data_IF_175782687182
#
_entry.id   IF_175782687182
#
_cell.length_a   1.000
_cell.length_b   1.000
_cell.length_c   1.000
_cell.angle_alpha   90.00
_cell.angle_beta   90.00
_cell.angle_gamma   90.00
#
_symmetry.space_group_name_H-M   'P 1'
#
loop_
_entity.id
_entity.type
_entity.pdbx_description
1 polymer ?
#
# COMPACT_ATOMS: atom_id res chain seq x y z
N UNK A 1 14.58 24.73 -0.29
CA UNK A 1 13.96 23.69 -0.86
C UNK A 1 13.63 22.89 -0.43
N UNK A 2 12.52 22.55 -0.08
CA UNK A 2 11.61 20.92 0.59
C UNK A 2 12.38 20.33 0.08
N UNK A 3 12.88 18.99 0.57
CA UNK A 3 13.15 17.85 0.10
C UNK A 3 12.49 16.63 0.25
N UNK A 4 12.09 15.83 -0.85
CA UNK A 4 10.75 14.84 -0.96
C UNK A 4 11.72 13.49 -1.44
N UNK A 5 11.10 12.66 -0.28
CA UNK A 5 11.56 11.37 -0.65
C UNK A 5 10.32 10.12 -0.84
N UNK A 6 10.41 9.70 -1.93
CA UNK A 6 9.18 8.93 -1.91
C UNK A 6 9.41 7.27 -2.13
N UNK A 7 8.72 6.32 -1.20
CA UNK A 7 9.21 5.37 -0.73
C UNK A 7 7.81 4.24 -1.48
N UNK A 8 8.24 3.45 -2.68
CA UNK A 8 7.69 2.20 -2.96
C UNK A 8 7.17 1.30 -2.20
N UNK A 9 5.98 0.76 -2.34
CA UNK A 9 6.12 -0.25 -1.42
C UNK A 9 5.72 -1.31 -2.43
N UNK A 10 5.63 -2.75 -1.82
CA UNK A 10 4.78 -4.13 -2.40
C UNK A 10 3.63 -4.15 -1.55
N UNK A 11 2.03 -3.36 -2.29
CA UNK A 11 0.68 -3.33 -0.94
C UNK A 11 0.74 -4.64 -0.72
N UNK A 12 -0.11 -4.96 0.82
CA UNK A 12 -0.27 -6.12 1.52
C UNK A 12 0.42 -7.05 1.85
N UNK A 13 1.91 -6.56 1.87
CA UNK A 13 3.09 -7.29 2.28
C UNK A 13 3.55 -6.88 3.63
N UNK A 14 2.97 -7.87 5.01
CA UNK A 14 3.31 -7.62 6.30
C UNK A 14 4.45 -7.54 6.87
N UNK A 15 5.37 -7.91 6.01
CA UNK A 15 6.89 -7.67 6.13
C UNK A 15 7.59 -6.75 5.88
N UNK A 16 6.71 -6.10 5.22
CA UNK A 16 7.61 -4.28 4.49
C UNK A 16 7.02 -3.21 6.17
N UNK A 17 6.52 -3.91 6.79
CA UNK A 17 6.36 -2.62 8.12
C UNK A 17 6.98 -2.44 9.05
N UNK A 18 7.86 -3.38 9.74
CA UNK A 18 8.89 -3.07 9.90
C UNK A 18 10.30 -2.66 9.39
N UNK A 19 10.51 -2.95 8.10
CA UNK A 19 12.07 -2.31 7.50
C UNK A 19 11.36 -0.65 6.97
N UNK A 20 9.73 -0.53 7.05
CA UNK A 20 9.05 1.29 6.75
C UNK A 20 9.39 1.45 8.18
N UNK A 21 9.07 1.39 9.46
CA UNK A 21 9.00 1.84 10.11
C UNK A 21 10.74 2.65 10.16
N UNK A 22 11.69 1.41 10.62
CA UNK A 22 13.15 1.64 10.40
C UNK A 22 13.22 2.67 9.45
N UNK A 23 12.64 2.73 8.18
CA UNK A 23 13.13 3.46 7.12
C UNK A 23 12.75 5.30 7.51
N UNK A 24 11.66 5.37 7.87
CA UNK A 24 11.26 6.50 8.70
C UNK A 24 11.93 7.05 9.68
N UNK A 25 12.48 6.33 10.59
CA UNK A 25 12.95 6.89 11.47
C UNK A 25 14.84 7.66 11.31
N UNK A 26 15.25 6.78 10.53
CA UNK A 26 16.62 7.03 9.90
C UNK A 26 15.95 8.03 8.60
N UNK A 27 15.42 8.50 7.94
CA UNK A 27 14.68 9.36 7.25
C UNK A 27 14.30 10.78 7.91
N UNK A 28 14.18 10.92 8.81
CA UNK A 28 13.34 11.68 10.00
C UNK A 28 12.44 12.83 9.18
N UNK A 29 11.45 12.44 8.56
CA UNK A 29 10.25 13.22 7.80
C UNK A 29 10.06 14.54 8.96
N UNK A 30 9.44 15.50 8.55
CA UNK A 30 8.80 16.90 8.86
C UNK A 30 7.48 16.43 8.73
N UNK A 31 6.69 15.47 7.73
CA UNK A 31 5.57 15.27 6.68
C UNK A 31 5.63 13.80 6.38
N UNK A 32 4.82 13.34 6.36
CA UNK A 32 3.77 12.11 5.78
C UNK A 32 3.12 11.91 4.73
N UNK A 33 3.15 11.80 3.55
CA UNK A 33 1.67 11.50 2.90
C UNK A 33 1.81 10.05 1.83
N UNK A 34 0.65 9.10 1.92
CA UNK A 34 0.12 7.83 1.91
C UNK A 34 -0.85 7.89 0.86
N UNK A 35 -0.65 7.06 0.02
CA UNK A 35 -1.54 6.52 -1.47
C UNK A 35 -2.54 5.84 -0.89
N UNK A 36 -3.44 6.97 -0.10
CA UNK A 36 -4.82 6.12 0.44
C UNK A 36 -5.69 7.09 0.24
N UNK A 37 -7.10 6.78 0.09
CA UNK A 37 -7.78 7.84 -0.06
C UNK A 37 -8.25 8.34 1.39
N UNK A 38 -8.59 9.41 1.29
CA UNK A 38 -9.61 9.91 2.89
C UNK A 38 -10.70 9.33 3.26
N UNK A 39 -11.32 9.19 2.45
CA UNK A 39 -12.87 8.36 2.88
C UNK A 39 -12.38 7.01 2.37
N UNK A 40 -11.43 6.16 2.14
CA UNK A 40 -11.23 4.57 2.00
C UNK A 40 -10.26 5.02 3.84
N UNK A 41 -9.85 5.47 3.98
CA UNK A 41 -9.35 5.29 5.68
C UNK A 41 -10.66 5.13 6.79
N UNK A 42 -11.67 6.45 6.51
CA UNK A 42 -12.48 6.84 7.02
C UNK A 42 -13.72 5.14 7.23
N UNK A 43 -13.62 5.00 5.69
CA UNK A 43 -14.41 3.24 5.73
C UNK A 43 -13.62 2.13 6.80
N UNK A 44 -12.55 2.10 6.22
CA UNK A 44 -11.87 0.85 7.19
C UNK A 44 -11.57 1.30 8.67
N UNK A 45 -11.82 2.70 8.84
CA UNK A 45 -11.46 2.91 10.79
C UNK A 45 -12.93 2.42 11.05
N UNK A 46 -14.05 2.58 10.63
CA UNK A 46 -15.35 2.47 10.93
C UNK A 46 -15.95 1.10 10.47
N UNK A 47 -16.00 0.51 9.05
CA UNK A 47 -16.97 -0.49 8.88
C UNK A 47 -15.61 -1.51 8.65
N UNK A 48 -14.74 -1.40 8.35
CA UNK A 48 -13.54 -2.44 8.54
C UNK A 48 -13.52 -3.42 9.96
N UNK A 49 -13.65 -2.50 11.01
CA UNK A 49 -13.50 -3.35 12.27
C UNK A 49 -15.17 -3.99 12.73
N UNK A 50 -16.33 -3.58 12.15
CA UNK A 50 -17.19 -4.77 11.99
C UNK A 50 -17.20 -5.61 11.05
N UNK A 51 -16.33 -5.31 9.75
CA UNK A 51 -16.41 -6.63 9.18
C UNK A 51 -15.40 -7.83 9.74
N UNK A 52 -14.25 -6.95 10.37
CA UNK A 52 -12.93 -7.60 11.23
C UNK A 52 -14.01 -8.88 11.77
N UNK A 53 -14.76 -8.03 13.18
CA UNK A 53 -15.75 -9.16 13.96
C UNK A 53 -16.45 -9.77 13.25
N UNK A 54 -17.15 -9.23 12.48
CA UNK A 54 -18.01 -10.77 11.20
C UNK A 54 -17.31 -11.22 11.27
N UNK A 55 -16.09 -11.27 10.66
CA UNK A 55 -14.70 -12.51 10.06
C UNK A 55 -14.88 -13.65 11.49
N UNK A 56 -14.09 -12.77 12.12
CA UNK A 56 -14.16 -13.52 13.52
C UNK A 56 -15.17 -14.63 14.03
N UNK A 57 -16.05 -14.03 14.05
CA UNK A 57 -17.14 -15.30 13.93
C UNK A 57 -17.62 -16.38 13.15
N UNK A 58 -17.51 -15.72 11.83
CA UNK A 58 -17.93 -16.77 10.54
C UNK A 58 -16.43 -18.06 11.26
N UNK A 59 -15.09 -17.61 11.11
CA UNK A 59 -14.02 -18.22 11.21
C UNK A 59 -14.51 -19.29 13.05
N UNK A 60 -15.17 -18.87 13.99
CA UNK A 60 -15.30 -19.54 15.22
C UNK A 60 -16.28 -20.80 14.84
N UNK A 61 -17.39 -20.13 14.29
CA UNK A 61 -18.45 -21.16 12.99
C UNK A 61 -18.05 -22.15 12.41
N UNK A 62 -17.15 -22.15 11.74
CA UNK A 62 -16.40 -22.87 10.68
C UNK A 62 -15.33 -23.59 11.65
N UNK A 63 -14.99 -23.43 12.99
CA UNK A 63 -14.22 -23.96 13.62
C UNK A 63 -14.87 -25.33 14.41
N UNK A 64 -16.08 -25.02 14.52
CA UNK A 64 -16.87 -25.93 14.85
C UNK A 64 -16.94 -25.69 16.73
N UNK A 65 -15.48 -25.51 17.18
CA UNK A 65 -15.25 -25.56 18.84
C UNK A 65 -14.28 -24.10 18.75
N UNK A 66 -14.42 -23.73 20.25
CA UNK A 66 -13.64 -22.48 20.36
C UNK A 66 -11.72 -23.08 20.28
N UNK A 67 -11.61 -24.47 20.45
CA UNK A 67 -10.21 -24.55 20.62
C UNK A 67 -9.14 -24.31 19.31
N UNK A 68 -10.19 -24.71 18.26
CA UNK A 68 -9.71 -25.21 16.78
C UNK A 68 -10.12 -23.58 15.76
N UNK A 69 -10.63 -22.48 16.65
CA UNK A 69 -10.67 -21.28 16.34
C UNK A 69 -9.48 -20.29 15.52
N UNK A 70 -9.00 -20.65 16.98
CA UNK A 70 -7.06 -19.81 17.07
C UNK A 70 -6.40 -20.51 15.89
N UNK A 71 -6.55 -21.54 15.24
CA UNK A 71 -5.77 -22.28 14.27
C UNK A 71 -6.38 -22.10 12.83
N UNK A 72 -7.65 -22.19 12.95
CA UNK A 72 -8.33 -21.40 11.72
C UNK A 72 -8.28 -20.06 11.15
N UNK A 73 -7.70 -19.38 12.40
CA UNK A 73 -7.84 -17.78 12.27
C UNK A 73 -6.05 -17.46 11.94
N UNK A 74 -5.20 -18.47 11.69
CA UNK A 74 -3.76 -18.74 11.12
C UNK A 74 -3.94 -19.25 9.72
N UNK A 75 -4.85 -19.59 9.02
CA UNK A 75 -5.01 -20.15 7.82
C UNK A 75 -5.12 -19.17 6.98
N UNK A 76 -3.84 -18.94 6.17
CA UNK A 76 -3.22 -18.05 5.02
C UNK A 76 -4.16 -17.48 4.44
N UNK A 77 -5.51 -17.66 4.15
CA UNK A 77 -6.15 -17.12 3.01
C UNK A 77 -7.16 -16.28 4.20
N UNK A 78 -7.06 -16.60 5.47
CA UNK A 78 -7.88 -16.30 6.32
C UNK A 78 -7.06 -15.10 6.70
N UNK A 79 -5.47 -14.87 6.83
CA UNK A 79 -4.88 -13.51 6.98
C UNK A 79 -5.11 -12.91 5.99
N UNK A 80 -4.95 -13.30 4.90
CA UNK A 80 -4.65 -12.28 3.58
C UNK A 80 -6.64 -11.70 3.83
N UNK A 81 -7.42 -12.11 3.67
CA UNK A 81 -8.33 -11.50 3.85
C UNK A 81 -8.67 -10.56 5.09
N UNK A 82 -8.21 -10.37 6.27
CA UNK A 82 -7.71 -9.82 7.59
C UNK A 82 -7.29 -8.81 7.25
N UNK A 83 -5.97 -9.06 6.51
CA UNK A 83 -5.02 -7.74 5.61
C UNK A 83 -5.98 -6.92 4.82
N UNK A 84 -6.53 -7.68 4.20
CA UNK A 84 -7.43 -6.69 2.97
C UNK A 84 -8.49 -5.92 3.60
N UNK A 85 -8.95 -6.30 4.73
CA UNK A 85 -10.18 -5.95 5.62
C UNK A 85 -9.28 -4.77 6.52
N UNK A 86 -8.16 -4.72 6.63
CA UNK A 86 -7.71 -3.66 7.86
C UNK A 86 -7.12 -2.57 7.27
N UNK A 87 -6.63 -1.60 7.49
CA UNK A 87 -6.00 -0.69 7.09
C UNK A 87 -4.70 -1.34 7.14
N UNK A 88 -4.29 -0.37 5.57
CA UNK A 88 -3.00 -0.64 4.98
C UNK A 88 -2.15 -0.34 5.96
N UNK A 89 -0.42 -1.80 6.12
CA UNK A 89 0.36 -1.17 6.82
C UNK A 89 0.94 -0.40 6.59
N UNK A 90 1.36 0.38 5.41
CA UNK A 90 1.67 1.87 5.22
C UNK A 90 1.22 2.80 5.91
N UNK A 91 0.03 2.62 6.21
CA UNK A 91 -0.86 4.12 6.45
C UNK A 91 -0.87 3.66 8.17
N UNK A 92 -0.93 2.31 8.72
CA UNK A 92 -0.58 1.98 9.96
C UNK A 92 0.82 2.55 10.44
N UNK A 93 1.88 2.11 9.91
CA UNK A 93 2.95 2.48 10.23
C UNK A 93 3.34 4.15 10.22
N UNK A 94 2.99 4.72 8.92
CA UNK A 94 2.77 6.01 9.15
C UNK A 94 1.92 7.08 9.86
N UNK A 95 0.92 6.59 10.39
CA UNK A 95 0.17 7.00 11.86
C UNK A 95 0.78 7.24 12.78
N UNK A 96 1.59 5.74 13.25
CA UNK A 96 2.40 5.08 14.43
C UNK A 96 3.55 6.17 14.39
N UNK A 97 4.26 6.30 13.30
CA UNK A 97 5.51 7.30 13.43
C UNK A 97 4.88 8.77 14.10
N UNK A 98 3.98 8.96 12.81
CA UNK A 98 3.78 10.51 12.71
C UNK A 98 3.14 10.85 14.76
N UNK A 99 2.60 9.56 15.31
CA UNK A 99 2.34 10.12 16.73
C UNK A 99 3.12 10.39 17.57
N UNK A 100 4.32 9.57 17.42
CA UNK A 100 5.23 9.63 18.28
C UNK A 100 6.30 10.75 17.83
N UNK A 101 6.45 11.46 16.50
CA UNK A 101 6.89 12.64 16.34
C UNK A 101 6.28 13.94 16.31
N UNK A 102 4.89 13.71 17.05
CA UNK A 102 4.55 14.76 16.55
C UNK A 102 4.19 15.82 15.08
N UNK A 103 4.24 14.64 14.02
CA UNK A 103 4.17 15.44 12.80
C UNK A 103 2.79 14.92 12.24
N UNK A 104 2.27 15.36 11.08
CA UNK A 104 1.19 15.66 10.22
C UNK A 104 1.35 13.82 8.91
N UNK A 105 0.30 12.95 9.24
CA UNK A 105 0.38 12.38 8.08
C UNK A 105 -0.93 12.53 7.25
N UNK A 106 -0.87 13.05 5.44
CA UNK A 106 -2.43 13.11 5.20
C UNK A 106 -2.15 11.69 3.82
N UNK A 107 -3.12 11.46 3.99
CA UNK A 107 -4.07 10.44 2.84
C UNK A 107 -4.46 11.52 1.61
N UNK A 108 -3.65 10.93 0.74
CA UNK A 108 -4.10 12.12 -0.52
C UNK A 108 -4.57 11.84 -1.58
N UNK A 109 -4.35 10.64 -1.83
CA UNK A 109 -5.17 9.51 -3.02
C UNK A 109 -6.87 9.71 -3.21
N UNK A 110 -7.28 9.70 -4.24
CA UNK A 110 -8.53 10.06 -4.55
C UNK A 110 -9.90 8.55 -4.66
N UNK A 111 -10.63 8.66 -4.58
CA UNK A 111 -12.00 7.76 -3.57
C UNK A 111 -13.02 7.70 -4.59
N UNK A 112 -12.98 7.93 -6.36
CA UNK A 112 -13.94 7.94 -6.98
C UNK A 112 -14.20 6.99 -7.17
N UNK A 113 -13.54 5.90 -7.22
CA UNK A 113 -13.54 4.25 -7.41
C UNK A 113 -13.57 3.28 -6.72
N UNK A 114 -13.21 3.63 -5.72
CA UNK A 114 -12.36 2.84 -4.49
C UNK A 114 -13.35 1.96 -3.71
N UNK A 115 -14.53 2.96 -3.36
CA UNK A 115 -15.64 2.59 -2.42
C UNK A 115 -16.49 2.01 -2.67
N UNK A 116 -17.18 2.10 -4.15
CA UNK A 116 -18.11 1.52 -4.55
C UNK A 116 -17.76 0.24 -4.59
N UNK A 117 -16.38 -0.17 -5.04
CA UNK A 117 -15.70 -1.67 -5.29
C UNK A 117 -15.79 -2.05 -4.06
N UNK A 118 -15.24 -1.48 -2.95
CA UNK A 118 -14.42 -2.15 -1.72
C UNK A 118 -16.10 -3.04 -0.85
N UNK A 119 -16.83 -1.88 -0.81
CA UNK A 119 -18.11 -2.51 -0.18
C UNK A 119 -18.59 -4.04 -0.96
N UNK A 120 -18.91 -4.72 -1.99
CA UNK A 120 -19.48 -6.00 -2.71
C UNK A 120 -18.16 -6.89 -2.17
N UNK A 121 -16.93 -6.51 -2.44
CA UNK A 121 -15.94 -7.07 -2.63
C UNK A 121 -15.66 -7.58 -0.91
N UNK A 122 -15.80 -6.92 0.03
CA UNK A 122 -15.76 -7.08 1.35
C UNK A 122 -16.53 -7.60 1.85
N UNK A 123 -18.16 -7.41 1.81
CA UNK A 123 -19.17 -8.67 1.55
C UNK A 123 -19.07 -10.02 0.88
N UNK A 124 -18.39 -9.81 -0.32
CA UNK A 124 -18.15 -11.28 -0.51
C UNK A 124 -16.89 -11.87 0.36
N UNK A 125 -15.88 -11.43 0.41
CA UNK A 125 -14.82 -11.74 1.05
C UNK A 125 -14.99 -12.76 2.52
N UNK A 126 -16.21 -12.03 3.30
CA UNK A 126 -16.57 -12.64 4.55
C UNK A 126 -17.55 -13.32 4.45
N UNK A 127 -17.90 -13.86 3.35
CA UNK A 127 -19.56 -14.75 3.11
C UNK A 127 -18.92 -16.25 3.67
N UNK A 128 -19.80 -17.28 4.20
CA UNK A 128 -19.64 -17.82 4.73
C UNK A 128 -19.32 -19.42 3.69
N UNK A 129 -19.63 -19.42 2.26
CA UNK A 129 -19.39 -19.89 1.34
C UNK A 129 -18.00 -19.77 0.51
N UNK A 130 -17.47 -18.41 0.82
CA UNK A 130 -16.41 -17.92 0.43
C UNK A 130 -15.11 -18.82 1.67
N UNK A 131 -15.12 -18.50 2.73
CA UNK A 131 -14.53 -18.80 3.36
C UNK A 131 -14.26 -20.05 3.76
N UNK A 132 -15.75 -21.06 3.85
CA UNK A 132 -15.23 -22.65 3.24
C UNK A 132 -14.38 -22.85 2.25
N UNK A 133 -14.99 -22.35 1.11
CA UNK A 133 -14.18 -22.66 -0.59
C UNK A 133 -12.51 -22.39 0.23
N UNK A 134 -11.86 -21.11 0.49
CA UNK A 134 -10.85 -21.16 0.74
C UNK A 134 -10.19 -21.85 1.90
N UNK A 135 -10.90 -21.76 2.95
CA UNK A 135 -10.19 -23.48 3.99
C UNK A 135 -10.14 -24.86 3.24
N UNK A 136 -11.01 -24.91 2.33
CA UNK A 136 -10.72 -26.17 1.52
C UNK A 136 -10.12 -26.81 0.69
N UNK A 137 -9.38 -24.76 -0.11
CA UNK A 137 -8.51 -24.96 -1.19
C UNK A 137 -7.45 -25.58 -0.83
N UNK A 138 -6.54 -26.23 -1.38
CA UNK A 138 -4.78 -26.41 -1.50
C UNK A 138 -4.53 -25.04 -1.11
N UNK A 139 -3.49 -24.83 0.20
CA UNK A 139 -3.03 -23.35 0.73
C UNK A 139 -2.62 -22.87 -1.05
N UNK A 140 -3.29 -21.67 -1.27
CA UNK A 140 -3.26 -20.46 -2.39
C UNK A 140 -1.40 -20.16 -1.77
N UNK A 141 -0.95 -20.43 -2.77
CA UNK A 141 0.25 -20.17 -2.73
C UNK A 141 0.69 -19.13 -1.98
N UNK A 142 1.39 -18.34 -1.35
CA UNK A 142 1.12 -16.98 -0.68
C UNK A 142 1.24 -16.40 -2.03
N UNK A 143 0.97 -15.06 -1.85
CA UNK A 143 1.16 -14.37 -2.88
C UNK A 143 2.31 -13.60 -2.97
N UNK A 144 2.95 -14.44 -4.70
CA UNK A 144 4.64 -14.29 -4.53
C UNK A 144 4.78 -13.07 -4.85
N UNK A 145 5.13 -12.60 -3.53
CA UNK A 145 5.17 -10.79 -2.80
C UNK A 145 7.07 -11.34 -3.65
N UNK A 146 7.91 -12.40 -2.95
CA UNK A 146 9.19 -12.28 -3.79
C UNK A 146 9.46 -12.22 -5.21
N UNK A 147 8.31 -12.36 -6.64
CA UNK A 147 8.28 -12.25 -7.47
C UNK A 147 7.87 -10.71 -7.61
N UNK A 148 7.33 -10.30 -6.82
CA UNK A 148 6.86 -8.27 -7.04
C UNK A 148 8.16 -7.78 -6.81
N UNK A 149 9.00 -7.82 -5.81
CA UNK A 149 10.16 -7.61 -5.43
C UNK A 149 11.15 -7.19 -6.43
N UNK A 150 11.51 -8.88 -6.91
CA UNK A 150 12.12 -9.00 -7.96
C UNK A 150 11.63 -8.34 -9.13
N UNK A 151 10.34 -8.56 -9.86
CA UNK A 151 10.73 -7.18 -10.99
C UNK A 151 10.43 -5.64 -10.21
N UNK A 152 10.16 -5.13 -9.04
CA UNK A 152 10.43 -4.04 -8.85
C UNK A 152 11.66 -4.11 -9.12
N UNK A 153 12.86 -4.62 -8.50
CA UNK A 153 14.31 -4.31 -8.49
C UNK A 153 14.46 -3.95 -10.13
N UNK A 154 14.63 -5.17 -10.80
CA UNK A 154 14.77 -5.10 -12.03
C UNK A 154 14.10 -3.84 -12.46
N UNK A 155 13.25 -4.16 -12.92
CA UNK A 155 12.39 -2.12 -13.62
C UNK A 155 12.78 -0.87 -12.96
N UNK A 156 13.08 -0.86 -11.45
CA UNK A 156 13.86 -0.22 -10.83
C UNK A 156 15.49 0.41 -11.52
N UNK A 157 16.19 -0.83 -11.85
CA UNK A 157 17.08 -1.04 -12.05
C UNK A 157 17.47 -1.06 -13.50
N UNK A 158 16.58 -0.89 -14.45
CA UNK A 158 16.85 -1.00 -16.07
C UNK A 158 16.78 -0.10 -16.91
N UNK A 159 17.91 -0.43 -17.61
CA UNK A 159 18.82 0.48 -18.09
C UNK A 159 17.69 0.98 -19.40
N UNK A 160 17.04 0.06 -20.23
CA UNK A 160 16.62 0.00 -20.86
C UNK A 160 15.23 0.69 -21.41
N UNK A 161 14.59 1.79 -21.31
CA UNK A 161 13.66 2.62 -21.02
C UNK A 161 12.19 2.10 -21.98
N UNK A 162 12.68 1.39 -22.15
CA UNK A 162 11.51 0.01 -23.53
C UNK A 162 10.92 -0.78 -22.28
N UNK A 163 11.58 -1.28 -22.03
CA UNK A 163 11.47 -2.71 -20.82
C UNK A 163 10.66 -1.61 -19.89
N UNK A 164 10.26 -0.67 -19.03
CA UNK A 164 9.54 0.01 -18.07
C UNK A 164 8.53 -0.06 -18.97
N UNK A 165 8.50 1.46 -20.46
CA UNK A 165 7.45 1.57 -21.16
C UNK A 165 6.34 0.02 -21.08
N UNK A 166 6.94 -0.62 -21.86
CA UNK A 166 5.93 -2.08 -21.93
C UNK A 166 5.32 -2.44 -20.46
N UNK A 167 6.25 -2.68 -19.69
CA UNK A 167 5.18 -2.63 -18.66
C UNK A 167 4.30 -1.78 -18.04
N UNK A 168 4.83 -0.16 -18.29
CA UNK A 168 3.47 0.60 -17.55
C UNK A 168 2.49 0.76 -18.72
N UNK A 169 2.60 0.32 -19.62
CA UNK A 169 1.10 0.63 -20.69
C UNK A 169 0.57 -0.35 -20.13
N UNK A 170 0.57 -1.70 -19.44
CA UNK A 170 -0.31 -2.36 -18.65
C UNK A 170 -0.68 -2.17 -17.69
N UNK A 171 -0.33 -1.12 -16.43
CA UNK A 171 -0.85 -0.43 -15.37
C UNK A 171 -1.61 0.94 -15.66
N UNK A 172 -1.23 1.41 -17.10
CA UNK A 172 -2.19 2.70 -17.27
C UNK A 172 -3.69 2.21 -17.16
N UNK A 173 -4.43 3.65 -16.93
CA UNK A 173 -5.97 3.33 -16.79
C UNK A 173 -6.21 4.08 -16.04
N UNK A 174 -7.97 4.62 -15.71
CA UNK A 174 -8.55 5.43 -14.49
C UNK A 174 -8.23 5.02 -13.17
N UNK A 175 -7.92 4.20 -12.94
CA UNK A 175 -7.33 3.72 -11.72
C UNK A 175 -5.72 3.09 -10.96
N UNK A 176 -4.98 3.19 -12.25
CA UNK A 176 -3.81 2.96 -12.34
C UNK A 176 -2.84 4.18 -12.87
N UNK A 177 -1.78 4.32 -13.56
CA UNK A 177 -0.82 5.48 -13.78
C UNK A 177 -1.47 6.50 -14.99
N UNK A 178 -1.61 7.79 -14.86
CA UNK A 178 -1.90 8.94 -15.29
C UNK A 178 -2.92 10.12 -14.50
N UNK A 179 -3.93 9.75 -14.30
CA UNK A 179 -5.33 10.36 -13.65
C UNK A 179 -4.62 10.90 -12.15
N UNK A 180 -4.60 9.55 -11.78
CA UNK A 180 -4.23 9.28 -10.61
C UNK A 180 -2.70 9.73 -9.90
N UNK A 181 -1.46 9.31 -10.59
CA UNK A 181 -0.60 10.03 -10.96
C UNK A 181 -0.56 11.92 -10.74
N UNK A 182 -1.16 12.21 -11.57
CA UNK A 182 -1.38 13.47 -11.66
C UNK A 182 -1.85 14.03 -10.20
N UNK A 183 -2.78 14.01 -10.11
CA UNK A 183 -3.69 14.42 -8.26
C UNK A 183 -2.45 13.87 -7.71
N UNK A 184 -2.06 12.69 -7.35
CA UNK A 184 -0.63 12.83 -5.96
C UNK A 184 0.36 13.47 -6.54
N UNK A 185 0.62 13.86 -7.53
CA UNK A 185 1.62 14.90 -8.27
C UNK A 185 1.85 16.63 -7.74
N UNK A 186 -0.38 16.97 -8.05
CA UNK A 186 -0.33 18.46 -7.41
C UNK A 186 -0.19 18.24 -6.20
N UNK A 187 -0.84 17.66 -4.89
CA UNK A 187 -0.85 17.31 -3.74
C UNK A 187 0.71 17.38 -2.81
N UNK A 188 1.32 16.76 -3.61
CA UNK A 188 2.67 16.42 -3.08
C UNK A 188 3.60 17.89 -3.56
N UNK A 189 3.50 18.53 -4.55
CA UNK A 189 3.56 19.74 -5.08
C UNK A 189 3.46 20.69 -3.92
N UNK A 190 1.96 21.24 -4.01
CA UNK A 190 1.15 21.87 -2.84
C UNK A 190 2.05 21.91 -1.79
N UNK A 191 2.17 20.55 -1.16
CA UNK A 191 2.74 20.54 0.42
C UNK A 191 4.35 20.75 0.50
N UNK A 192 4.62 20.91 -0.86
CA UNK A 192 6.24 20.90 -0.92
C UNK A 192 6.55 22.52 -0.86
N UNK A 193 5.77 23.35 -1.30
CA UNK A 193 5.35 24.39 -1.28
C UNK A 193 5.02 25.34 -0.41
N UNK A 194 3.73 24.66 0.46
CA UNK A 194 3.14 25.57 2.00
C UNK A 194 4.89 25.43 3.20
N UNK A 195 5.34 24.45 3.10
CA UNK A 195 6.18 24.40 3.64
C UNK A 195 7.47 23.81 3.71
N UNK A 196 8.54 24.37 4.38
CA UNK A 196 10.08 23.80 3.88
C UNK A 196 9.53 22.74 4.69
N UNK A 197 10.93 21.67 4.51
CA UNK A 197 11.61 20.69 5.60
C UNK A 197 11.71 19.39 4.83
N UNK A 198 11.25 18.40 5.26
CA UNK A 198 11.43 17.05 4.37
C UNK A 198 10.09 15.85 4.58
N UNK A 199 9.38 16.08 3.04
CA UNK A 199 8.21 15.53 2.45
C UNK A 199 8.66 13.75 2.54
N UNK A 200 8.08 12.78 3.23
CA UNK A 200 8.33 11.65 2.70
C UNK A 200 7.04 11.43 2.07
N UNK A 201 6.77 10.82 0.13
CA UNK A 201 5.66 10.34 0.32
C UNK A 201 5.91 8.59 0.10
N UNK A 202 4.83 7.54 0.70
CA UNK A 202 4.55 5.98 1.20
C UNK A 202 3.63 5.43 0.01
N UNK A 203 4.07 4.93 -0.98
CA UNK A 203 3.09 4.93 -1.85
C UNK A 203 3.46 3.18 -2.95
N UNK A 204 2.77 2.75 -4.04
CA UNK A 204 3.16 1.67 -4.70
C UNK A 204 4.22 1.76 -5.70
N UNK A 205 4.99 0.83 -5.51
CA UNK A 205 6.39 1.34 -6.46
C UNK A 205 6.17 1.13 -7.77
N UNK A 206 5.08 0.84 -8.22
CA UNK A 206 4.48 1.31 -9.95
C UNK A 206 5.13 2.99 -10.08
N UNK A 207 4.40 3.59 -9.30
CA UNK A 207 4.38 5.13 -9.50
C UNK A 207 5.63 5.64 -9.46
N UNK A 208 6.46 5.13 -8.81
CA UNK A 208 7.87 5.40 -9.11
C UNK A 208 8.85 5.03 -9.69
N UNK A 209 8.15 4.37 -10.88
CA UNK A 209 9.40 4.36 -12.09
C UNK A 209 9.62 5.72 -13.22
N UNK A 210 10.45 5.46 -13.28
CA UNK A 210 11.04 6.69 -14.50
C UNK A 210 10.13 5.88 -15.83
N UNK A 211 8.84 6.86 -16.20
CA UNK A 211 8.27 7.15 -17.50
C UNK A 211 8.86 7.74 -18.72
N UNK A 212 9.11 7.45 -19.40
CA UNK A 212 9.34 8.04 -20.73
C UNK A 212 8.36 9.14 -21.13
N UNK A 213 6.94 8.04 -21.15
CA UNK A 213 5.93 9.34 -21.59
C UNK A 213 5.31 10.48 -20.34
N UNK A 214 6.39 9.94 -18.87
CA UNK A 214 5.65 11.31 -18.30
C UNK A 214 4.72 11.35 -17.23
N UNK A 215 4.26 9.96 -17.24
CA UNK A 215 2.83 9.83 -16.79
C UNK A 215 2.94 9.41 -15.19
N UNK A 216 4.00 8.74 -14.70
CA UNK A 216 4.58 8.63 -13.36
C UNK A 216 4.61 9.39 -12.43
N UNK A 217 3.77 8.63 -11.07
CA UNK A 217 4.12 10.01 -9.80
C UNK A 217 5.85 10.80 -10.20
N UNK A 218 6.34 9.60 -10.14
CA UNK A 218 8.16 9.87 -10.26
C UNK A 218 8.60 11.06 -11.57
N UNK A 219 8.22 10.38 -12.58
CA UNK A 219 8.29 11.39 -14.17
C UNK A 219 7.76 12.55 -13.66
N UNK A 220 6.62 12.47 -12.76
CA UNK A 220 5.68 13.78 -12.93
C UNK A 220 6.50 15.36 -11.93
N UNK A 221 7.23 14.80 -11.41
CA UNK A 221 8.10 15.41 -9.90
C UNK A 221 9.87 15.77 -10.61
N UNK A 222 9.44 14.94 -11.26
CA UNK A 222 11.34 15.56 -11.88
C UNK A 222 12.04 16.58 -11.73
N UNK A 223 11.25 17.81 -12.11
CA UNK A 223 11.60 18.88 -11.44
C UNK A 223 12.21 19.40 -10.29
N UNK A 224 11.26 18.70 -9.31
CA UNK A 224 11.62 18.93 -7.93
C UNK A 224 12.69 17.97 -7.50
N UNK A 225 13.51 16.91 -8.30
CA UNK A 225 14.25 15.88 -7.69
C UNK A 225 14.27 15.02 -6.85
N UNK A 226 13.25 14.19 -6.77
CA UNK A 226 12.90 13.61 -5.91
C UNK A 226 13.98 12.38 -5.59
N UNK A 227 13.48 12.10 -4.18
CA UNK A 227 14.55 11.16 -4.30
C UNK A 227 13.75 9.81 -4.20
N UNK A 228 13.81 8.51 -4.80
CA UNK A 228 13.46 7.39 -4.78
C UNK A 228 13.87 6.29 -4.15
N UNK A 229 12.97 5.55 -3.10
CA UNK A 229 13.47 4.04 -2.75
C UNK A 229 12.92 3.06 -2.88
N UNK A 230 13.27 2.20 -3.30
CA UNK A 230 11.86 0.87 -3.17
C UNK A 230 12.27 0.18 -1.80
N UNK A 231 10.80 0.00 -0.99
CA UNK A 231 10.83 -0.97 0.46
C UNK A 231 10.97 -2.33 -0.18
N UNK A 232 12.29 -3.04 0.36
CA UNK A 232 12.54 -4.60 -0.07
C UNK A 232 12.96 -4.98 1.57
N UNK A 233 12.02 -5.85 2.34
CA UNK A 233 12.18 -6.43 3.26
C UNK A 233 13.18 -7.44 3.30
N UNK A 234 13.94 -7.61 1.84
CA UNK A 234 14.63 -9.02 2.21
C UNK A 234 16.59 -7.84 1.78
N UNK A 235 16.21 -6.56 1.49
CA UNK A 235 17.50 -5.97 1.21
C UNK A 235 17.91 -5.15 2.20
N UNK A 236 18.81 -4.38 2.72
CA UNK A 236 19.88 -3.53 3.59
C UNK A 236 18.74 -2.59 2.88
N UNK A 237 18.81 -1.67 3.74
CA UNK A 237 18.37 -0.18 3.21
C UNK A 237 19.21 0.56 3.58
N UNK A 238 19.77 0.92 1.73
CA UNK A 238 20.85 1.84 1.47
C UNK A 238 20.28 3.23 1.31
N UNK A 239 20.52 4.40 2.53
CA UNK A 239 20.36 5.38 2.43
C UNK A 239 21.28 6.22 1.32
#
# INVERSE_FOLDING_TARGET
MSKITLIGTVHHDPRSAAPLAALLTQLQPDRLTVEIAPEVVLYRQTHGILLLRKLGMIVERLAGSAALAPLLAEHPGIKTIRTLLGLPYEFSVACSYARQRGIRVEAIDQADSSLDKLRPVEEHLISLRYLKKIISSPKAAPADNARRYELARQLFAAPDPRLRSAFLQGCRGEEGIGLRDRHLAEKIRSLAQSQPGHLVHIGGWVHLLDDPAGETLYSLLADLQPRRLLLDPDQPLTL
#
